data_IF_953240717593
#
_entry.id   IF_953240717593
#
_cell.length_a   1.000
_cell.length_b   1.000
_cell.length_c   1.000
_cell.angle_alpha   90.00
_cell.angle_beta   90.00
_cell.angle_gamma   90.00
#
_symmetry.space_group_name_H-M   'P 1'
#
loop_
_entity.id
_entity.type
_entity.pdbx_description
1 polymer ?
#
# COMPACT_ATOMS: atom_id res chain seq x y z
N UNK A 1 13.74 -69.50 30.35
CA UNK A 1 14.45 -67.89 29.75
C UNK A 1 13.58 -66.78 29.56
N UNK A 2 13.26 -65.41 29.85
CA UNK A 2 12.47 -64.30 29.14
C UNK A 2 11.16 -64.56 28.48
N UNK A 3 10.16 -64.10 28.91
CA UNK A 3 9.38 -63.45 29.66
C UNK A 3 9.26 -62.31 28.21
N UNK A 4 8.19 -61.49 27.98
CA UNK A 4 7.79 -60.43 27.68
C UNK A 4 7.53 -60.14 25.52
N UNK A 5 6.23 -60.49 25.22
CA UNK A 5 6.48 -60.21 24.16
C UNK A 5 4.65 -60.02 24.01
N UNK A 6 3.67 -59.43 25.30
CA UNK A 6 2.90 -59.18 25.13
C UNK A 6 3.55 -57.88 26.15
N UNK A 7 2.26 -56.50 25.24
CA UNK A 7 2.89 -55.17 25.66
C UNK A 7 4.20 -54.45 24.82
N UNK A 8 4.02 -54.91 23.63
CA UNK A 8 4.88 -53.86 22.48
C UNK A 8 4.19 -53.23 21.22
N UNK A 9 2.74 -53.23 21.39
CA UNK A 9 2.07 -52.73 20.47
C UNK A 9 0.65 -51.77 20.76
N UNK A 10 0.79 -51.75 22.02
CA UNK A 10 0.14 -50.62 23.28
C UNK A 10 1.15 -49.34 23.51
N UNK A 11 2.63 -49.35 23.01
CA UNK A 11 3.73 -48.02 23.22
C UNK A 11 3.51 -48.04 21.74
N UNK A 12 2.81 -47.99 20.78
CA UNK A 12 2.39 -47.10 19.93
C UNK A 12 1.49 -46.28 20.99
N UNK A 13 1.84 -45.58 21.93
CA UNK A 13 1.41 -44.15 22.53
C UNK A 13 1.38 -43.31 21.41
N UNK A 14 -0.26 -42.89 21.51
CA UNK A 14 -0.38 -41.70 21.01
C UNK A 14 0.47 -40.48 21.34
N UNK A 15 1.32 -40.19 20.78
CA UNK A 15 1.80 -39.62 20.45
C UNK A 15 1.14 -38.95 18.81
N UNK A 16 -0.20 -39.03 19.26
CA UNK A 16 -1.19 -37.97 18.78
C UNK A 16 -0.19 -36.75 19.40
N UNK A 17 0.48 -36.19 18.50
CA UNK A 17 1.16 -34.39 18.71
C UNK A 17 -0.54 -34.54 17.74
N UNK A 18 -0.94 -33.49 19.01
CA UNK A 18 -2.29 -32.85 19.03
C UNK A 18 -1.54 -32.16 17.95
N UNK A 19 -2.06 -31.83 16.43
CA UNK A 19 -1.55 -31.47 15.55
C UNK A 19 -1.63 -29.87 16.25
N UNK A 20 -0.71 -28.83 15.61
CA UNK A 20 -0.81 -27.60 16.57
C UNK A 20 -1.87 -26.98 15.75
N UNK A 21 -3.41 -26.95 16.17
CA UNK A 21 -3.82 -26.76 15.26
C UNK A 21 -4.61 -25.43 15.81
N UNK A 22 -4.22 -24.53 15.10
CA UNK A 22 -4.14 -23.34 14.74
C UNK A 22 -5.78 -23.07 14.39
N UNK A 23 -6.15 -22.40 15.33
CA UNK A 23 -7.59 -21.66 15.42
C UNK A 23 -7.86 -21.16 13.64
N UNK A 24 -8.72 -21.27 12.32
CA UNK A 24 -8.88 -21.21 11.32
C UNK A 24 -9.04 -19.74 10.92
N UNK A 25 -8.47 -19.16 10.16
CA UNK A 25 -8.93 -17.75 9.47
C UNK A 25 -10.64 -18.00 9.16
N UNK A 26 -11.71 -17.45 9.63
CA UNK A 26 -13.01 -17.37 8.86
C UNK A 26 -13.89 -16.49 10.17
N UNK A 27 -15.15 -17.13 9.31
CA UNK A 27 -16.20 -16.64 10.25
C UNK A 27 -16.65 -17.89 11.25
N UNK A 28 -17.12 -17.41 12.65
CA UNK A 28 -17.89 -18.52 13.79
C UNK A 28 -18.57 -18.16 14.10
N UNK A 29 -19.89 -19.06 14.37
CA UNK A 29 -20.87 -18.85 15.15
C UNK A 29 -20.82 -19.33 16.70
N UNK A 30 -21.14 -18.42 17.59
CA UNK A 30 -21.56 -18.59 18.95
C UNK A 30 -22.41 -18.10 19.69
N UNK A 31 -22.74 -18.48 21.23
CA UNK A 31 -23.87 -18.35 21.70
C UNK A 31 -24.21 -16.89 21.93
N UNK A 32 -22.84 -16.40 21.49
CA UNK A 32 -22.83 -14.89 22.20
C UNK A 32 -23.02 -14.25 20.81
N UNK A 33 -22.55 -14.82 19.18
CA UNK A 33 -23.11 -13.83 17.96
C UNK A 33 -22.11 -14.48 16.86
N UNK A 34 -21.97 -13.85 16.08
CA UNK A 34 -20.81 -14.04 14.82
C UNK A 34 -19.13 -13.41 15.98
N UNK A 35 -18.49 -14.29 15.52
CA UNK A 35 -17.09 -13.89 15.69
C UNK A 35 -16.15 -14.28 14.02
N UNK A 36 -15.39 -13.06 13.66
CA UNK A 36 -14.52 -13.10 12.62
C UNK A 36 -13.31 -13.47 13.09
N UNK A 37 -12.34 -14.51 12.71
CA UNK A 37 -11.44 -14.42 13.12
C UNK A 37 -10.01 -14.28 12.11
N UNK A 38 -9.08 -13.61 12.17
CA UNK A 38 -8.12 -12.93 11.29
C UNK A 38 -6.94 -13.39 12.14
N UNK A 39 -5.90 -14.04 11.59
CA UNK A 39 -4.53 -14.68 11.88
C UNK A 39 -3.33 -13.61 11.39
N UNK A 40 -2.43 -13.27 12.19
CA UNK A 40 -0.84 -13.01 11.34
C UNK A 40 -0.10 -13.66 10.57
N UNK A 41 0.28 -13.25 9.99
CA UNK A 41 1.49 -13.64 8.43
C UNK A 41 2.49 -14.51 9.62
N UNK A 42 2.72 -14.04 10.77
CA UNK A 42 3.58 -14.85 11.77
C UNK A 42 2.99 -16.28 12.58
N UNK A 43 1.18 -15.45 12.15
CA UNK A 43 0.85 -16.62 13.35
C UNK A 43 0.72 -16.41 14.95
N UNK A 44 1.86 -15.58 15.06
CA UNK A 44 1.73 -15.06 16.04
C UNK A 44 0.76 -13.90 17.08
N UNK A 45 -0.34 -13.95 16.57
CA UNK A 45 -1.44 -12.74 16.84
C UNK A 45 -2.48 -12.81 15.93
N UNK A 46 -3.40 -13.21 16.39
CA UNK A 46 -5.22 -12.75 15.79
C UNK A 46 -5.74 -11.83 16.79
N UNK A 47 -6.92 -11.03 15.54
CA UNK A 47 -7.80 -10.44 15.87
C UNK A 47 -9.34 -11.11 15.45
N UNK A 48 -10.08 -10.23 16.23
CA UNK A 48 -11.41 -10.88 15.48
C UNK A 48 -12.93 -9.54 16.20
N UNK A 49 -13.40 -9.95 15.15
CA UNK A 49 -14.47 -9.09 14.95
C UNK A 49 -15.43 -9.73 16.03
N UNK A 50 -16.12 -9.33 16.69
CA UNK A 50 -17.19 -9.83 17.69
C UNK A 50 -18.66 -8.93 17.70
N UNK A 51 -19.24 -9.68 16.56
CA UNK A 51 -20.81 -9.21 16.16
C UNK A 51 -21.31 -7.40 15.94
N UNK A 52 -21.58 -7.00 16.94
CA UNK A 52 -22.20 -5.43 16.77
C UNK A 52 -21.28 -4.65 17.68
N UNK A 53 -20.30 -5.39 18.48
CA UNK A 53 -20.98 -5.05 20.29
C UNK A 53 -18.93 -4.70 19.92
N UNK A 54 -18.07 -5.62 19.69
CA UNK A 54 -16.94 -5.12 19.44
C UNK A 54 -15.29 -5.72 19.21
N UNK A 55 -14.47 -5.50 19.50
CA UNK A 55 -12.95 -6.14 19.10
C UNK A 55 -12.53 -7.18 19.71
N UNK A 56 -11.92 -7.88 19.41
CA UNK A 56 -11.02 -9.27 20.01
C UNK A 56 -9.47 -9.12 19.70
N UNK A 57 -8.66 -9.15 20.29
CA UNK A 57 -6.99 -9.03 20.51
C UNK A 57 -6.34 -10.04 20.93
N UNK A 58 -5.44 -10.75 20.27
CA UNK A 58 -5.11 -12.03 20.81
C UNK A 58 -3.64 -12.84 20.41
N UNK A 59 -2.96 -13.08 21.48
CA UNK A 59 -1.59 -13.94 21.21
C UNK A 59 -1.97 -14.98 21.84
N UNK A 60 -1.19 -15.59 20.46
CA UNK A 60 -1.21 -17.32 21.05
C UNK A 60 0.13 -17.84 21.49
N UNK A 61 -0.24 -18.91 22.42
CA UNK A 61 1.30 -19.37 23.05
C UNK A 61 1.04 -20.97 23.13
N UNK A 62 1.58 -22.08 23.16
CA UNK A 62 1.53 -23.40 22.85
C UNK A 62 2.19 -24.24 24.19
N UNK A 63 1.24 -24.67 24.87
CA UNK A 63 1.53 -25.92 26.31
C UNK A 63 1.21 -26.91 26.21
N UNK A 64 2.66 -27.70 25.87
CA UNK A 64 3.26 -28.98 26.16
C UNK A 64 1.56 -29.67 26.32
N UNK A 65 1.25 -31.02 25.33
CA UNK A 65 0.27 -31.22 25.67
C UNK A 65 -0.83 -31.15 25.76
N UNK A 66 -0.96 -29.88 25.53
CA UNK A 66 -2.85 -29.29 25.91
C UNK A 66 -2.68 -28.26 24.30
N UNK A 67 -2.06 -28.09 23.46
CA UNK A 67 -1.99 -27.46 22.27
C UNK A 67 -1.76 -25.84 22.34
N UNK A 68 -2.66 -25.15 21.44
CA UNK A 68 -2.08 -23.86 21.34
C UNK A 68 -3.45 -23.37 22.25
N UNK A 69 -2.98 -22.30 22.81
CA UNK A 69 -4.20 -21.40 23.58
C UNK A 69 -3.91 -19.76 23.22
N UNK A 70 -4.96 -19.01 22.84
CA UNK A 70 -4.95 -17.81 22.66
C UNK A 70 -5.49 -16.83 23.31
N UNK A 71 -5.11 -16.42 24.27
CA UNK A 71 -5.46 -15.54 25.20
C UNK A 71 -5.49 -13.44 24.77
N UNK A 72 -6.10 -12.56 25.13
CA UNK A 72 -5.54 -11.35 25.25
C UNK A 72 -6.95 -10.47 25.71
N UNK A 73 -7.37 -9.44 25.34
CA UNK A 73 -8.53 -8.26 25.40
C UNK A 73 -9.42 -8.44 24.35
N UNK A 74 -10.72 -8.46 24.84
CA UNK A 74 -12.07 -8.12 23.95
C UNK A 74 -12.58 -7.18 24.82
N UNK A 75 -13.52 -6.54 23.83
CA UNK A 75 -14.16 -5.47 24.23
C UNK A 75 -15.79 -5.58 23.39
N UNK A 76 -17.04 -5.56 24.46
CA UNK A 76 -18.06 -5.51 24.55
C UNK A 76 -18.57 -4.07 24.76
N UNK A 77 -19.83 -3.25 23.56
CA UNK A 77 -20.10 -1.56 23.91
C UNK A 77 -18.99 -1.27 24.62
N UNK A 78 -17.82 -1.15 24.80
CA UNK A 78 -16.72 -0.56 25.16
C UNK A 78 -16.65 -1.01 27.02
N UNK A 79 -17.44 -1.73 27.25
CA UNK A 79 -15.87 -2.85 28.20
C UNK A 79 -14.97 -3.69 27.74
N UNK A 80 -14.40 -4.31 28.20
CA UNK A 80 -12.72 -4.26 28.18
C UNK A 80 -13.28 -5.49 29.10
N UNK A 81 -12.99 -6.87 28.45
CA UNK A 81 -12.24 -7.90 29.09
C UNK A 81 -11.21 -8.70 28.32
N UNK A 82 -11.18 -9.80 29.62
CA UNK A 82 -10.05 -10.89 28.75
C UNK A 82 -10.28 -12.10 28.44
N UNK A 83 -10.28 -12.07 27.81
CA UNK A 83 -10.69 -13.82 26.54
C UNK A 83 -9.50 -14.72 26.68
N UNK A 84 -9.88 -16.35 26.83
CA UNK A 84 -8.92 -17.73 26.47
C UNK A 84 -10.05 -18.25 26.20
N UNK A 85 -9.16 -18.97 24.56
CA UNK A 85 -9.88 -19.64 23.96
C UNK A 85 -8.99 -20.77 23.31
N UNK A 86 -8.92 -21.97 23.18
CA UNK A 86 -8.36 -23.33 22.74
C UNK A 86 -9.10 -23.80 21.21
N UNK A 87 -8.68 -24.16 20.35
CA UNK A 87 -9.26 -25.33 19.32
C UNK A 87 -9.75 -26.10 20.52
N UNK A 88 -10.90 -26.70 20.03
CA UNK A 88 -11.75 -28.05 20.59
C UNK A 88 -11.73 -29.35 19.36
N UNK A 89 -11.69 -29.10 18.36
CA UNK A 89 -11.81 -29.79 17.01
C UNK A 89 -11.10 -28.74 15.93
N UNK A 90 -11.17 -29.74 15.19
CA UNK A 90 -11.36 -28.46 13.46
C UNK A 90 -11.67 -27.75 13.01
N UNK A 91 -12.60 -27.77 13.51
CA UNK A 91 -14.00 -26.46 13.42
C UNK A 91 -14.47 -25.64 14.30
N UNK A 92 -13.72 -25.72 15.92
CA UNK A 92 -14.45 -25.28 16.66
C UNK A 92 -13.03 -25.00 17.54
N UNK A 93 -13.85 -24.14 18.45
CA UNK A 93 -12.73 -23.83 20.04
C UNK A 93 -13.83 -23.76 21.02
N UNK A 94 -13.48 -23.61 22.07
CA UNK A 94 -13.66 -23.62 23.67
C UNK A 94 -13.15 -22.74 23.98
N UNK A 95 -13.53 -21.69 25.48
CA UNK A 95 -13.05 -20.71 25.88
C UNK A 95 -13.52 -20.09 27.17
N UNK A 96 -13.44 -19.11 27.97
CA UNK A 96 -13.68 -18.21 28.70
C UNK A 96 -13.35 -17.06 28.54
N UNK A 97 -14.22 -15.82 29.07
CA UNK A 97 -14.19 -14.93 29.30
C UNK A 97 -14.97 -14.21 30.62
N UNK A 98 -14.05 -13.12 31.07
CA UNK A 98 -13.90 -12.18 31.93
C UNK A 98 -13.76 -10.67 31.66
N UNK A 99 -14.92 -10.32 33.01
CA UNK A 99 -14.77 -8.62 32.28
C UNK A 99 -13.05 -8.06 33.31
N UNK A 100 -12.95 -7.30 32.89
CA UNK A 100 -11.32 -6.62 33.89
C UNK A 100 -11.57 -6.16 35.24
N UNK A 101 -13.28 -5.52 35.37
CA UNK A 101 -14.05 -5.34 36.38
C UNK A 101 -13.75 -6.71 37.90
N UNK A 102 -14.12 -7.94 37.03
CA UNK A 102 -14.30 -9.39 37.69
C UNK A 102 -12.97 -9.21 38.71
N UNK A 103 -12.96 -9.37 39.80
CA UNK A 103 -11.77 -9.78 40.64
C UNK A 103 -11.64 -11.25 41.05
N UNK A 104 -10.36 -11.49 41.36
CA UNK A 104 -9.86 -12.58 41.47
C UNK A 104 -8.74 -13.39 40.72
N UNK A 105 -8.23 -13.96 40.70
CA UNK A 105 -7.03 -15.46 39.95
C UNK A 105 -8.43 -15.95 39.27
N UNK A 106 -8.07 -16.38 38.14
CA UNK A 106 -8.84 -17.55 37.62
C UNK A 106 -10.13 -17.13 37.85
N UNK A 107 -11.10 -16.39 37.93
CA UNK A 107 -12.56 -16.26 38.27
C UNK A 107 -12.89 -15.58 36.92
N UNK A 108 -13.43 -16.52 36.06
CA UNK A 108 -14.09 -16.42 35.03
C UNK A 108 -15.84 -15.87 34.98
N UNK A 109 -16.44 -15.23 34.16
CA UNK A 109 -17.64 -14.77 33.99
C UNK A 109 -18.65 -15.86 33.18
N UNK A 110 -17.76 -16.69 32.11
CA UNK A 110 -18.32 -17.72 31.85
C UNK A 110 -17.89 -18.37 30.58
N UNK A 111 -18.01 -19.39 30.21
CA UNK A 111 -17.78 -20.11 28.89
C UNK A 111 -17.88 -19.17 27.36
N UNK A 112 -16.72 -19.69 26.49
CA UNK A 112 -17.69 -19.19 25.22
C UNK A 112 -16.90 -20.23 24.15
N UNK A 113 -17.74 -20.49 23.05
CA UNK A 113 -17.43 -21.42 22.45
C UNK A 113 -17.84 -20.51 20.90
N UNK A 114 -17.00 -21.77 19.61
CA UNK A 114 -17.44 -21.08 18.51
C UNK A 114 -17.10 -22.00 17.57
N UNK A 115 -18.17 -22.25 16.54
CA UNK A 115 -17.79 -23.55 15.66
C UNK A 115 -17.39 -22.53 14.03
N UNK A 116 -16.86 -23.25 13.33
CA UNK A 116 -16.56 -22.81 12.12
C UNK A 116 -18.02 -22.65 11.23
N UNK A 117 -18.40 -21.67 10.32
CA UNK A 117 -19.14 -21.27 9.75
C UNK A 117 -18.85 -21.04 8.24
N UNK A 118 -17.54 -20.55 7.58
CA UNK A 118 -17.05 -20.05 6.76
C UNK A 118 -15.12 -20.30 7.03
N UNK A 119 -14.66 -20.41 6.16
CA UNK A 119 -13.38 -19.94 5.89
C UNK A 119 -12.97 -18.43 5.38
N UNK A 120 -14.14 -18.19 4.44
CA UNK A 120 -13.77 -16.46 3.98
C UNK A 120 -14.69 -15.71 4.31
N UNK A 121 -13.71 -15.03 4.96
CA UNK A 121 -14.80 -13.19 5.14
C UNK A 121 -15.65 -12.98 4.59
N UNK A 122 -16.50 -12.23 4.30
CA UNK A 122 -17.97 -11.67 3.81
C UNK A 122 -16.82 -10.27 3.00
N UNK A 123 -17.24 -10.49 1.42
CA UNK A 123 -16.81 -9.35 0.44
C UNK A 123 -17.04 -8.01 0.62
N UNK A 124 -16.45 -7.49 1.72
CA UNK A 124 -16.56 -5.74 2.03
C UNK A 124 -15.51 -5.25 1.80
N UNK A 125 -15.79 -3.70 1.50
CA UNK A 125 -14.60 -2.67 0.98
C UNK A 125 -13.54 -3.11 1.61
N UNK A 126 -13.31 -3.48 2.94
CA UNK A 126 -12.37 -3.51 3.84
C UNK A 126 -11.59 -4.80 4.17
N UNK A 127 -12.24 -5.88 3.62
CA UNK A 127 -11.65 -7.28 3.17
C UNK A 127 -10.75 -7.74 2.73
N UNK A 128 -9.56 -6.77 2.74
CA UNK A 128 -8.41 -6.96 1.44
C UNK A 128 -7.13 -6.85 1.71
N UNK A 129 -6.19 -6.71 1.22
CA UNK A 129 -4.98 -6.70 2.02
C UNK A 129 -4.33 -5.45 0.82
N UNK A 130 -4.25 -3.90 1.34
CA UNK A 130 -4.01 -2.93 0.98
C UNK A 130 -2.13 -2.41 1.59
N UNK A 131 -1.43 -2.42 -0.10
CA UNK A 131 0.23 -2.12 0.20
C UNK A 131 -0.27 0.07 0.04
N UNK A 132 0.28 -0.02 1.21
CA UNK A 132 0.54 1.62 1.73
C UNK A 132 1.94 1.87 1.56
N UNK A 133 2.55 3.59 1.76
CA UNK A 133 3.48 3.94 2.40
C UNK A 133 4.26 3.52 3.52
N UNK A 134 3.23 3.14 4.43
CA UNK A 134 3.38 2.60 5.93
C UNK A 134 3.61 0.93 6.27
N UNK A 135 3.01 0.13 5.20
CA UNK A 135 3.44 -1.10 5.13
C UNK A 135 2.00 -1.58 4.27
N UNK A 136 2.47 -2.71 4.65
CA UNK A 136 1.08 -3.75 4.20
C UNK A 136 -0.21 -3.63 5.50
N UNK A 137 -1.14 -3.47 4.69
CA UNK A 137 -2.52 -3.39 5.59
C UNK A 137 -3.20 -4.96 5.22
N UNK A 138 -3.85 -5.36 6.40
CA UNK A 138 -4.70 -6.39 5.80
C UNK A 138 -5.36 -6.26 7.37
N UNK A 139 -7.00 -5.96 6.18
CA UNK A 139 -8.50 -5.86 7.14
C UNK A 139 -9.47 -7.04 7.26
N UNK A 140 -10.04 -7.15 7.99
CA UNK A 140 -11.67 -7.72 7.83
C UNK A 140 -12.34 -6.94 8.27
N UNK A 141 -13.83 -7.24 7.97
CA UNK A 141 -15.04 -6.06 8.25
C UNK A 141 -15.83 -7.33 7.97
N UNK A 142 -17.20 -6.99 9.24
CA UNK A 142 -18.44 -7.14 9.93
C UNK A 142 -19.48 -6.70 9.18
N UNK A 143 -20.77 -6.69 9.15
CA UNK A 143 -21.92 -6.31 8.89
C UNK A 143 -22.33 -4.73 9.13
N UNK A 144 -21.73 -4.83 10.74
CA UNK A 144 -21.89 -3.73 11.80
C UNK A 144 -20.84 -2.66 11.27
N UNK A 145 -19.76 -2.37 10.20
CA UNK A 145 -19.07 -1.50 10.10
C UNK A 145 -17.46 -1.98 10.82
N UNK A 146 -17.74 -2.84 12.14
CA UNK A 146 -16.13 -3.10 12.91
C UNK A 146 -15.29 -3.59 11.93
N UNK A 147 -13.95 -3.05 12.10
CA UNK A 147 -12.84 -3.41 11.48
C UNK A 147 -12.00 -3.76 12.40
N UNK A 148 -11.26 -5.17 11.59
CA UNK A 148 -10.22 -5.06 12.67
C UNK A 148 -9.00 -6.02 11.44
N UNK A 149 -7.47 -5.98 12.18
CA UNK A 149 -6.65 -6.41 11.28
C UNK A 149 -5.12 -6.04 11.72
N UNK A 150 -3.95 -6.31 10.35
CA UNK A 150 -2.73 -5.68 10.76
C UNK A 150 -1.86 -5.05 9.74
N UNK A 151 -1.14 -4.46 10.29
CA UNK A 151 -0.19 -3.30 9.63
C UNK A 151 1.01 -4.40 9.98
N UNK A 152 1.65 -4.62 8.97
CA UNK A 152 3.02 -5.07 8.87
C UNK A 152 4.10 -3.88 8.10
N UNK A 153 4.91 -3.78 9.01
CA UNK A 153 5.79 -2.41 8.60
C UNK A 153 6.76 -2.83 9.54
N UNK A 154 8.31 -2.51 8.63
CA UNK A 154 9.46 -2.78 9.38
C UNK A 154 9.78 -4.31 9.97
N UNK A 155 9.35 -4.93 9.52
CA UNK A 155 9.28 -6.29 10.21
C UNK A 155 8.45 -6.40 11.38
N UNK A 156 7.62 -5.51 12.03
CA UNK A 156 6.82 -5.61 13.27
C UNK A 156 5.52 -6.01 12.44
N UNK A 157 4.65 -6.60 13.11
CA UNK A 157 3.09 -6.80 13.12
C UNK A 157 2.47 -5.83 14.31
N UNK A 158 1.43 -5.40 14.44
CA UNK A 158 0.53 -4.27 14.54
C UNK A 158 -0.90 -4.33 14.48
N UNK A 159 -1.42 -4.53 15.58
CA UNK A 159 -3.22 -4.73 15.73
C UNK A 159 -3.62 -3.35 15.31
N UNK A 160 -4.35 -3.73 14.26
CA UNK A 160 -5.55 -2.53 13.80
C UNK A 160 -6.72 -2.74 14.27
N UNK A 161 -7.86 -2.23 14.99
CA UNK A 161 -8.83 -1.84 15.24
C UNK A 161 -9.81 -0.64 15.60
N UNK A 162 -10.72 -0.79 14.75
CA UNK A 162 -11.45 0.24 15.10
C UNK A 162 -13.41 -0.16 14.16
N UNK A 163 -13.68 1.33 13.86
CA UNK A 163 -14.91 0.94 12.84
C UNK A 163 -14.95 2.26 12.14
N UNK A 164 -15.64 1.53 10.33
CA UNK A 164 -15.68 1.81 9.27
C UNK A 164 -17.66 2.28 8.98
N UNK A 165 -17.76 3.67 8.55
CA UNK A 165 -18.93 3.84 8.97
C UNK A 165 -18.99 5.17 7.69
N UNK A 166 -19.63 5.80 7.20
CA UNK A 166 -19.72 6.58 6.15
C UNK A 166 -18.63 6.52 5.02
N UNK A 167 -18.25 5.81 4.53
CA UNK A 167 -16.97 5.78 3.93
C UNK A 167 -16.10 6.34 4.79
N UNK A 168 -15.71 6.10 6.02
CA UNK A 168 -14.60 6.72 6.69
C UNK A 168 -14.23 5.48 7.82
N UNK A 169 -12.95 5.13 8.01
CA UNK A 169 -12.33 4.16 8.66
C UNK A 169 -11.34 4.78 9.90
N UNK A 170 -12.17 4.80 11.47
CA UNK A 170 -11.20 5.39 12.56
C UNK A 170 -10.88 4.33 12.84
N UNK A 171 -9.99 4.20 13.48
CA UNK A 171 -8.79 3.41 14.48
C UNK A 171 -7.59 3.51 15.32
N UNK A 172 -7.59 2.08 16.21
CA UNK A 172 -6.30 2.09 17.01
C UNK A 172 -4.80 1.43 15.59
N UNK A 173 -4.22 1.46 16.75
CA UNK A 173 -2.90 1.09 16.24
C UNK A 173 -2.23 0.70 17.54
N UNK A 174 -1.80 -1.19 17.82
CA UNK A 174 -1.21 -1.17 19.33
C UNK A 174 -0.19 -2.35 18.75
N UNK A 175 0.80 -2.43 18.92
CA UNK A 175 1.92 -3.78 19.61
C UNK A 175 0.83 -4.95 20.51
N UNK A 176 0.32 -4.25 21.55
CA UNK A 176 -0.03 -5.21 22.74
C UNK A 176 -1.40 -5.18 22.53
N UNK A 177 -1.61 -6.49 23.01
CA UNK A 177 -2.77 -7.41 22.67
C UNK A 177 -3.64 -7.32 24.46
N UNK A 178 -3.46 -6.71 25.23
CA UNK A 178 -3.75 -6.13 26.81
C UNK A 178 -4.74 -5.07 26.72
N UNK A 179 -4.40 -4.17 25.82
CA UNK A 179 -5.20 -3.15 26.27
C UNK A 179 -5.79 -3.32 24.63
N UNK A 180 -7.20 -2.89 24.53
CA UNK A 180 -8.20 -2.27 23.77
C UNK A 180 -9.02 -0.80 24.08
N UNK A 181 -8.75 -0.22 23.51
CA UNK A 181 -9.03 1.32 24.04
C UNK A 181 -10.12 1.69 22.82
N UNK A 182 -11.10 2.27 23.61
CA UNK A 182 -12.61 3.07 23.03
C UNK A 182 -12.71 4.16 23.40
N UNK A 183 -13.39 5.06 22.80
CA UNK A 183 -13.49 6.62 23.09
C UNK A 183 -12.56 7.59 23.02
N UNK A 184 -11.55 7.19 23.63
CA UNK A 184 -10.37 8.17 23.08
C UNK A 184 -10.35 8.54 21.83
N UNK A 185 -9.27 9.75 21.56
CA UNK A 185 -8.97 10.06 20.29
C UNK A 185 -8.31 9.02 18.94
N UNK A 186 -8.67 8.95 17.67
CA UNK A 186 -7.83 7.73 16.94
C UNK A 186 -6.79 8.02 16.57
N UNK A 187 -6.08 6.80 16.25
CA UNK A 187 -4.92 6.99 15.51
C UNK A 187 -4.73 6.94 14.25
N UNK A 188 -5.53 6.16 13.95
CA UNK A 188 -5.76 6.03 12.11
C UNK A 188 -6.64 6.79 11.37
N UNK A 189 -6.87 7.29 10.72
CA UNK A 189 -8.60 8.25 9.88
C UNK A 189 -8.29 7.77 8.46
N UNK A 190 -8.96 7.01 8.09
CA UNK A 190 -9.07 6.85 5.97
C UNK A 190 -10.43 7.36 5.65
N UNK A 191 -10.47 8.18 4.67
CA UNK A 191 -11.10 8.71 3.67
C UNK A 191 -11.50 6.77 2.47
N UNK A 192 -12.29 6.56 2.20
CA UNK A 192 -12.56 5.18 1.33
C UNK A 192 -13.36 6.06 0.16
N UNK A 193 -12.96 6.49 -0.67
CA UNK A 193 -13.15 6.66 -2.12
C UNK A 193 -12.06 5.94 -3.14
N UNK A 194 -12.46 4.74 -2.81
CA UNK A 194 -11.82 3.31 -3.88
C UNK A 194 -10.53 3.19 -3.37
N UNK A 195 -9.72 3.23 -2.45
CA UNK A 195 -8.37 3.11 -2.02
C UNK A 195 -8.48 3.96 -0.32
N UNK A 196 -7.16 3.29 0.21
CA UNK A 196 -7.46 4.29 1.36
C UNK A 196 -6.62 4.89 1.60
N UNK A 197 -7.36 6.30 1.36
CA UNK A 197 -6.82 7.69 1.78
C UNK A 197 -6.95 8.21 3.20
N UNK A 198 -5.63 8.47 3.59
CA UNK A 198 -6.18 9.42 4.88
C UNK A 198 -4.46 9.50 5.86
N UNK A 199 -4.67 9.57 7.31
CA UNK A 199 -3.73 9.91 8.50
C UNK A 199 -3.88 8.92 9.23
N UNK A 200 -2.37 8.88 9.52
CA UNK A 200 -1.80 7.62 10.54
C UNK A 200 -0.88 8.28 11.58
N UNK A 201 -1.17 8.45 12.40
CA UNK A 201 -0.06 9.00 14.03
C UNK A 201 -0.10 7.83 14.87
N UNK A 202 1.16 7.53 14.59
CA UNK A 202 1.90 6.05 15.57
C UNK A 202 2.53 6.76 16.52
N UNK A 203 2.58 6.73 17.35
CA UNK A 203 3.80 6.56 18.61
C UNK A 203 5.18 6.81 18.26
N UNK A 204 5.66 7.55 17.81
CA UNK A 204 7.10 7.88 17.57
C UNK A 204 7.06 7.91 16.39
N UNK A 205 5.56 8.02 15.23
CA UNK A 205 5.96 8.78 13.91
C UNK A 205 4.81 9.86 14.04
N UNK A 206 5.28 11.15 12.87
CA UNK A 206 4.57 12.23 12.69
C UNK A 206 3.62 11.69 12.03
N UNK A 207 2.50 12.26 11.89
CA UNK A 207 1.03 12.58 11.05
C UNK A 207 1.13 12.42 9.61
N UNK A 208 1.45 11.23 9.25
CA UNK A 208 1.78 11.17 7.87
C UNK A 208 0.58 10.69 6.87
N UNK A 209 0.14 11.46 5.91
CA UNK A 209 -0.83 10.99 4.77
C UNK A 209 -0.88 9.93 4.04
N UNK A 210 -0.78 9.66 3.40
CA UNK A 210 -0.68 8.63 2.91
C UNK A 210 -1.99 7.64 2.15
N UNK A 211 -1.55 6.63 0.86
CA UNK A 211 -2.45 6.12 0.20
C UNK A 211 -2.46 4.72 0.18
N UNK A 212 -2.99 3.43 -0.31
CA UNK A 212 -3.14 2.42 -0.23
C UNK A 212 -3.58 1.92 -1.32
N UNK A 213 -3.42 0.80 -1.82
CA UNK A 213 -4.50 -0.17 -2.92
C UNK A 213 -3.83 -1.15 -2.89
N UNK A 214 -5.00 -2.43 -2.76
CA UNK A 214 -4.72 -4.09 -3.06
C UNK A 214 -3.38 -4.15 -4.36
N UNK A 215 -3.24 -3.23 -5.49
CA UNK A 215 -2.15 -3.45 -5.97
C UNK A 215 -1.20 -2.02 -5.28
N UNK A 216 0.32 -2.27 -5.49
CA UNK A 216 1.23 -1.21 -5.67
C UNK A 216 2.44 -1.90 -6.50
N UNK A 217 2.33 -0.84 -7.47
CA UNK A 217 3.05 -1.05 -8.76
C UNK A 217 4.01 0.54 -8.79
N UNK A 218 5.42 0.26 -8.60
CA UNK A 218 6.51 1.73 -8.64
C UNK A 218 6.92 1.77 -10.07
N UNK A 219 6.24 3.13 -10.10
CA UNK A 219 7.06 4.01 -11.20
C UNK A 219 8.49 4.34 -11.22
N UNK A 220 9.27 3.74 -12.04
CA UNK A 220 10.65 4.41 -12.24
C UNK A 220 10.25 5.60 -13.45
N UNK A 221 11.10 6.66 -13.03
CA UNK A 221 11.50 7.43 -14.11
C UNK A 221 12.71 7.86 -14.15
N UNK A 222 13.26 7.46 -15.62
CA UNK A 222 15.32 7.62 -15.55
C UNK A 222 15.14 9.40 -16.42
N UNK A 223 15.35 9.89 -16.18
CA UNK A 223 15.55 11.29 -17.39
C UNK A 223 17.15 10.75 -17.77
N UNK A 224 17.30 11.26 -19.19
CA UNK A 224 18.67 10.25 -19.76
C UNK A 224 19.10 11.68 -20.40
N UNK A 225 19.11 12.76 -20.99
CA UNK A 225 19.28 13.62 -21.73
C UNK A 225 18.58 14.74 -21.68
N UNK A 226 19.52 16.25 -21.68
CA UNK A 226 19.18 17.51 -22.34
C UNK A 226 19.72 17.80 -23.42
N UNK A 227 19.32 18.11 -24.46
CA UNK A 227 19.56 18.77 -25.76
C UNK A 227 19.66 19.86 -26.03
N UNK A 228 20.17 20.74 -26.36
CA UNK A 228 19.92 22.29 -26.15
C UNK A 228 19.09 22.32 -28.31
N UNK A 229 18.67 22.73 -28.73
CA UNK A 229 18.32 22.55 -29.93
C UNK A 229 18.67 23.97 -31.17
N UNK A 230 18.60 25.17 -30.12
CA UNK A 230 18.45 26.09 -30.73
C UNK A 230 19.08 27.45 -29.81
N UNK A 231 19.88 27.96 -29.67
CA UNK A 231 20.35 29.29 -28.95
C UNK A 231 19.49 30.05 -29.40
N UNK A 232 19.02 31.14 -28.66
CA UNK A 232 18.50 32.58 -28.18
C UNK A 232 19.21 33.00 -27.54
N UNK A 233 19.86 33.17 -26.73
CA UNK A 233 21.03 33.39 -25.67
C UNK A 233 22.26 34.78 -26.57
N UNK A 234 22.79 35.52 -25.44
CA UNK A 234 23.69 36.15 -25.85
C UNK A 234 24.98 35.63 -25.29
N UNK A 235 25.89 35.59 -25.84
CA UNK A 235 26.13 35.05 -27.42
C UNK A 235 25.89 34.49 -27.76
N UNK A 236 25.93 34.58 -29.47
CA UNK A 236 24.38 33.37 -30.34
C UNK A 236 25.32 31.92 -30.16
N UNK A 237 26.10 31.18 -29.62
CA UNK A 237 26.53 30.09 -29.34
C UNK A 237 26.48 29.43 -28.31
N UNK A 238 26.07 30.11 -27.02
CA UNK A 238 26.23 29.75 -25.92
C UNK A 238 24.81 30.32 -24.50
N UNK A 239 23.86 29.51 -24.34
CA UNK A 239 23.44 30.00 -23.27
C UNK A 239 23.90 29.40 -21.99
N UNK A 240 23.64 30.64 -21.05
CA UNK A 240 23.97 30.49 -19.39
C UNK A 240 22.89 30.73 -18.44
N UNK A 241 22.59 29.39 -17.94
CA UNK A 241 21.50 29.26 -16.66
C UNK A 241 21.72 28.20 -16.38
N UNK A 242 20.58 27.81 -15.57
CA UNK A 242 20.18 26.72 -14.65
C UNK A 242 18.92 26.16 -15.14
N UNK A 243 19.37 24.79 -14.96
CA UNK A 243 17.76 24.31 -15.84
C UNK A 243 17.48 23.15 -14.07
N UNK A 244 16.48 23.27 -13.66
CA UNK A 244 15.12 22.41 -12.80
C UNK A 244 14.39 21.73 -13.88
N UNK A 245 14.07 20.17 -13.36
CA UNK A 245 13.15 19.51 -13.78
C UNK A 245 12.02 18.98 -12.77
N UNK A 246 11.17 19.11 -12.53
CA UNK A 246 10.56 18.29 -11.62
C UNK A 246 9.41 18.01 -12.08
N UNK A 247 9.15 16.28 -12.11
CA UNK A 247 8.18 15.54 -11.76
C UNK A 247 6.61 15.65 -11.28
N UNK A 248 5.60 16.38 -11.70
CA UNK A 248 4.25 16.22 -10.92
C UNK A 248 3.79 14.90 -11.29
N UNK A 249 3.12 14.59 -10.42
CA UNK A 249 2.40 13.06 -9.97
C UNK A 249 0.64 13.57 -9.89
N UNK A 250 -0.52 13.87 -10.68
CA UNK A 250 -1.22 14.14 -9.47
C UNK A 250 -2.68 12.92 -9.49
N UNK A 251 -3.08 12.79 -8.60
CA UNK A 251 -4.27 11.65 -8.47
C UNK A 251 -5.44 12.30 -8.89
N UNK A 252 -6.44 11.01 -8.69
CA UNK A 252 -8.24 11.70 -9.12
C UNK A 252 -8.88 12.26 -8.01
N UNK A 253 -8.10 12.77 -6.87
CA UNK A 253 -8.68 13.71 -6.61
C UNK A 253 -8.24 15.31 -6.41
N UNK A 254 -7.18 15.23 -7.35
CA UNK A 254 -6.26 16.24 -7.64
C UNK A 254 -4.63 16.17 -6.37
N UNK A 255 -4.66 15.75 -5.77
CA UNK A 255 -3.40 15.43 -4.68
C UNK A 255 -2.26 15.83 -5.46
N UNK A 256 -1.08 16.74 -5.48
CA UNK A 256 -0.44 17.21 -6.12
C UNK A 256 0.68 15.98 -5.44
N UNK A 257 1.66 15.84 -5.80
CA UNK A 257 2.93 14.83 -5.64
C UNK A 257 4.15 15.56 -7.00
N UNK A 258 5.00 16.13 -6.32
CA UNK A 258 6.10 17.06 -6.57
C UNK A 258 7.28 15.94 -6.03
N UNK A 259 8.41 15.89 -7.53
CA UNK A 259 10.07 15.73 -6.85
C UNK A 259 10.60 16.36 -7.94
N UNK A 260 11.46 16.51 -7.38
CA UNK A 260 12.63 17.73 -8.53
C UNK A 260 13.69 16.25 -8.39
N UNK A 261 13.75 16.19 -10.18
CA UNK A 261 14.44 14.90 -10.79
C UNK A 261 15.53 15.44 -11.43
N UNK A 262 15.83 16.91 -11.55
CA UNK A 262 16.88 17.17 -12.20
C UNK A 262 17.12 18.59 -11.38
N UNK A 263 18.47 19.31 -10.51
CA UNK A 263 18.38 20.71 -10.82
C UNK A 263 19.77 21.01 -10.90
N UNK A 264 19.98 22.24 -11.66
CA UNK A 264 21.50 22.30 -11.64
C UNK A 264 21.37 23.06 -10.64
N UNK A 265 22.78 22.61 -9.80
CA UNK A 265 23.68 23.37 -8.49
C UNK A 265 24.43 24.95 -8.78
N UNK A 266 24.82 24.86 -10.06
CA UNK A 266 25.37 25.97 -10.64
C UNK A 266 24.91 26.66 -11.85
N UNK A 267 25.23 27.91 -12.57
CA UNK A 267 24.80 27.89 -13.95
C UNK A 267 25.70 26.97 -14.86
N UNK A 268 25.22 26.36 -15.77
CA UNK A 268 26.04 25.86 -16.42
C UNK A 268 25.76 26.41 -17.88
N UNK A 269 26.79 26.30 -18.89
CA UNK A 269 26.83 26.62 -20.14
C UNK A 269 26.63 25.63 -20.93
N UNK A 270 25.02 25.84 -21.65
CA UNK A 270 24.85 25.48 -22.38
C UNK A 270 24.91 25.31 -24.21
N UNK A 271 25.47 25.42 -25.14
CA UNK A 271 25.70 25.15 -26.38
C UNK A 271 24.98 24.53 -27.39
N UNK A 272 24.39 24.81 -28.15
CA UNK A 272 23.31 24.38 -29.50
C UNK A 272 23.95 22.82 -29.79
N UNK A 273 23.34 22.22 -30.18
CA UNK A 273 22.87 20.90 -30.53
C UNK A 273 24.21 20.11 -29.85
N UNK A 274 24.40 20.34 -28.43
CA UNK A 274 25.34 19.37 -27.11
C UNK A 274 24.56 18.57 -26.81
N UNK A 275 24.68 17.59 -26.55
CA UNK A 275 23.90 16.86 -25.47
C UNK A 275 24.48 17.24 -24.09
N UNK A 276 23.88 17.03 -23.06
CA UNK A 276 23.96 17.02 -21.63
C UNK A 276 23.29 15.75 -20.51
N UNK A 277 24.42 14.88 -20.22
CA UNK A 277 23.85 13.72 -19.67
C UNK A 277 23.33 14.38 -18.14
N UNK A 278 22.00 13.49 -17.31
CA UNK A 278 21.29 13.99 -16.26
C UNK A 278 21.67 12.24 -15.30
N UNK A 279 21.54 11.42 -16.08
CA UNK A 279 21.29 10.23 -15.49
C UNK A 279 20.71 10.19 -14.29
N UNK A 280 19.45 10.90 -14.05
CA UNK A 280 18.36 10.58 -12.94
C UNK A 280 17.39 9.87 -12.72
N UNK A 281 17.39 8.73 -11.75
CA UNK A 281 16.70 7.68 -11.78
C UNK A 281 15.65 8.17 -10.29
N UNK A 282 14.55 8.29 -10.61
CA UNK A 282 13.48 8.56 -9.33
C UNK A 282 12.38 7.73 -9.79
N UNK A 283 11.93 7.27 -7.89
CA UNK A 283 10.91 6.29 -7.93
C UNK A 283 9.58 7.05 -7.17
N UNK A 284 8.53 6.56 -7.56
CA UNK A 284 7.23 7.08 -7.33
C UNK A 284 6.34 6.03 -6.83
N UNK A 285 5.59 5.57 -5.96
CA UNK A 285 4.37 4.59 -5.64
C UNK A 285 3.42 4.82 -6.64
N UNK A 286 2.93 4.26 -7.74
CA UNK A 286 1.34 4.63 -8.86
C UNK A 286 0.53 3.60 -8.23
N UNK A 287 -0.33 3.95 -7.39
CA UNK A 287 -2.18 3.44 -7.12
C UNK A 287 -3.18 3.15 -8.39
N UNK A 288 -2.74 2.68 -9.21
CA UNK A 288 -2.95 2.49 -10.78
C UNK A 288 -3.82 1.35 -10.67
N UNK A 289 -5.34 1.21 -10.87
CA UNK A 289 -6.21 0.28 -11.40
C UNK A 289 -7.18 0.24 -12.79
N UNK A 290 -6.40 -1.02 -13.36
CA UNK A 290 -6.82 -0.99 -15.21
C UNK A 290 -7.97 -1.49 -15.55
N UNK A 291 -9.26 -1.87 -14.66
CA UNK A 291 -10.24 -2.55 -15.01
C UNK A 291 -11.08 -1.80 -13.69
N UNK A 292 -10.84 -1.01 -13.72
CA UNK A 292 -11.98 -0.45 -12.38
C UNK A 292 -11.96 -0.92 -11.01
N UNK A 293 -12.88 -0.47 -10.26
CA UNK A 293 -13.02 0.52 -9.94
C UNK A 293 -13.01 1.56 -9.85
N UNK A 294 -13.56 3.69 -9.78
CA UNK A 294 -13.26 4.60 -9.75
C UNK A 294 -12.03 4.87 -8.90
N UNK A 295 -11.19 5.61 -8.53
CA UNK A 295 -10.47 6.00 -7.26
C UNK A 295 -9.23 5.10 -7.40
N UNK A 296 -8.82 4.35 -8.25
CA UNK A 296 -7.31 4.60 -8.50
C UNK A 296 -6.99 6.12 -9.77
N UNK A 297 -5.92 6.04 -9.71
CA UNK A 297 -5.32 7.19 -10.12
C UNK A 297 -6.00 7.27 -12.00
N UNK A 298 -7.10 7.80 -12.20
CA UNK A 298 -8.20 7.50 -13.12
C UNK A 298 -7.21 7.88 -14.74
N UNK A 299 -6.28 9.55 -14.31
CA UNK A 299 -5.96 9.98 -15.37
C UNK A 299 -4.57 10.74 -14.36
N UNK A 300 -3.65 9.44 -14.67
CA UNK A 300 -2.56 9.56 -14.13
C UNK A 300 -1.97 10.75 -14.95
N UNK A 301 -1.38 11.89 -14.91
CA UNK A 301 -0.72 13.15 -15.56
C UNK A 301 0.66 12.87 -15.22
N UNK A 302 2.37 12.79 -16.08
CA UNK A 302 3.44 13.45 -15.71
C UNK A 302 3.73 14.61 -16.08
N UNK A 303 3.37 15.35 -15.35
CA UNK A 303 4.21 16.96 -15.80
C UNK A 303 5.80 17.19 -15.29
N UNK A 304 6.18 17.83 -16.77
CA UNK A 304 7.86 18.12 -16.66
C UNK A 304 7.61 19.54 -16.10
N UNK A 305 7.78 20.21 -15.46
CA UNK A 305 8.30 21.90 -15.18
C UNK A 305 9.80 22.20 -15.30
N UNK A 306 9.99 23.18 -16.01
CA UNK A 306 11.32 23.15 -16.67
C UNK A 306 11.54 24.84 -15.78
N UNK A 307 12.71 25.34 -15.67
CA UNK A 307 13.14 26.71 -15.38
C UNK A 307 14.01 26.92 -15.85
N UNK A 308 14.58 28.37 -16.57
CA UNK A 308 15.89 28.49 -17.21
C UNK A 308 16.06 29.76 -16.62
N UNK A 309 16.72 30.40 -15.85
CA UNK A 309 17.33 31.97 -15.65
C UNK A 309 18.30 32.16 -16.86
N UNK A 310 18.09 32.75 -17.75
CA UNK A 310 19.35 32.76 -19.11
C UNK A 310 20.51 34.55 -17.91
N UNK A 311 21.19 34.47 -17.98
CA UNK A 311 22.14 35.63 -17.79
C UNK A 311 22.05 36.79 -18.95
N UNK A 312 21.41 38.13 -18.85
CA UNK A 312 21.22 38.89 -19.37
C UNK A 312 21.92 40.39 -18.24
N UNK A 313 21.78 41.59 -19.11
CA UNK A 313 22.01 42.73 -18.18
C UNK A 313 20.41 42.94 -17.34
N UNK A 314 19.28 42.47 -17.55
CA UNK A 314 18.57 42.29 -16.80
C UNK A 314 18.25 40.79 -16.19
N UNK A 315 17.31 40.74 -15.01
CA UNK A 315 17.16 39.30 -14.22
C UNK A 315 15.85 38.67 -15.33
N UNK A 316 15.85 38.60 -16.31
CA UNK A 316 14.63 37.99 -17.05
C UNK A 316 14.60 36.24 -16.62
N UNK A 317 13.70 36.04 -16.00
CA UNK A 317 13.89 34.12 -16.09
C UNK A 317 12.73 34.11 -17.74
N UNK A 318 13.16 33.20 -18.05
CA UNK A 318 12.10 32.66 -19.04
C UNK A 318 11.55 31.78 -19.18
N UNK A 319 9.86 31.85 -19.01
CA UNK A 319 8.96 31.09 -18.74
C UNK A 319 8.99 29.77 -19.27
N UNK A 320 9.41 28.61 -19.17
CA UNK A 320 8.96 27.80 -20.31
C UNK A 320 8.06 26.55 -19.84
N UNK A 321 7.73 26.31 -20.40
CA UNK A 321 6.12 25.74 -20.78
C UNK A 321 5.83 24.29 -19.75
N UNK A 322 5.01 24.23 -18.98
CA UNK A 322 4.96 22.74 -18.17
C UNK A 322 4.70 22.41 -19.13
N UNK A 323 4.68 20.95 -19.89
CA UNK A 323 4.53 19.92 -20.57
C UNK A 323 4.20 18.69 -19.67
N UNK A 324 2.77 18.48 -19.91
CA UNK A 324 2.14 16.81 -19.08
C UNK A 324 1.65 15.85 -20.11
N UNK A 325 2.46 14.74 -19.92
CA UNK A 325 1.78 13.39 -20.24
C UNK A 325 0.80 12.72 -19.62
N UNK A 326 -0.27 12.12 -20.41
CA UNK A 326 -1.00 10.92 -19.70
C UNK A 326 -0.33 9.73 -19.71
N UNK A 327 -0.49 9.37 -18.64
CA UNK A 327 0.44 7.73 -18.48
C UNK A 327 -0.79 7.16 -18.23
N UNK A 328 -1.93 7.33 -18.81
CA UNK A 328 -2.65 6.00 -18.90
C UNK A 328 -2.70 5.14 -19.80
N UNK A 329 -2.35 5.51 -21.38
CA UNK A 329 -2.16 4.50 -22.28
C UNK A 329 -1.03 3.49 -21.93
N UNK A 330 0.30 4.67 -21.53
CA UNK A 330 1.19 3.92 -20.78
C UNK A 330 1.39 3.03 -19.73
N UNK A 331 0.80 3.15 -18.94
CA UNK A 331 0.65 1.79 -18.13
C UNK A 331 -0.24 0.99 -18.83
N UNK A 332 -1.18 1.25 -19.25
CA UNK A 332 -1.77 -0.25 -20.35
C UNK A 332 -0.22 -1.04 -20.80
N UNK A 333 -0.14 -0.44 -21.22
CA UNK A 333 1.20 -0.30 -22.36
C UNK A 333 2.51 -1.85 -21.45
N UNK A 334 2.65 -0.94 -20.12
CA UNK A 334 3.98 -1.21 -19.04
C UNK A 334 3.80 -2.70 -18.61
N UNK A 335 2.09 -3.31 -18.31
CA UNK A 335 1.59 -3.77 -17.89
C UNK A 335 0.85 -4.77 -18.40
N UNK A 336 1.52 -4.88 -19.70
CA UNK A 336 0.65 -5.99 -21.07
C UNK A 336 -0.63 -6.19 -21.10
N UNK A 337 -1.57 -5.20 -21.15
CA UNK A 337 -2.83 -4.98 -21.12
C UNK A 337 -3.25 -4.23 -22.46
N UNK A 338 -2.19 -3.57 -23.20
CA UNK A 338 -2.20 -2.96 -24.12
C UNK A 338 -1.14 -3.09 -24.96
N UNK A 339 -1.34 -3.38 -26.20
CA UNK A 339 -0.09 -3.96 -27.50
C UNK A 339 0.57 -2.87 -28.04
N UNK A 340 1.47 -2.33 -28.52
CA UNK A 340 2.62 -1.59 -29.12
C UNK A 340 2.09 -0.93 -30.40
N UNK A 341 1.51 -1.83 -30.84
CA UNK A 341 0.59 -1.70 -32.74
C UNK A 341 -0.64 -0.95 -32.47
N UNK A 342 -1.31 -0.93 -31.10
CA UNK A 342 -2.32 0.08 -30.63
C UNK A 342 -2.26 1.38 -30.30
N UNK A 343 -0.53 1.89 -30.33
CA UNK A 343 -0.33 3.00 -30.77
C UNK A 343 -0.33 4.05 -32.38
N UNK A 344 -0.22 4.99 -32.31
CA UNK A 344 -0.23 5.94 -33.76
C UNK A 344 0.95 5.98 -33.89
N UNK A 345 1.51 5.56 -35.23
CA UNK A 345 2.59 6.01 -35.52
C UNK A 345 2.49 7.49 -35.11
N UNK A 346 3.74 7.69 -34.96
CA UNK A 346 4.68 9.25 -34.87
C UNK A 346 5.87 8.74 -36.24
N UNK A 347 6.94 10.24 -36.41
CA UNK A 347 8.09 10.27 -36.97
C UNK A 347 9.39 9.20 -36.67
N UNK A 348 10.04 8.42 -37.25
CA UNK A 348 11.51 7.71 -36.75
C UNK A 348 10.88 6.61 -35.85
N UNK A 349 10.13 5.91 -36.37
CA UNK A 349 9.56 4.75 -35.23
C UNK A 349 8.64 5.15 -34.23
N UNK A 350 8.55 6.60 -33.59
CA UNK A 350 8.18 6.66 -32.75
C UNK A 350 6.67 6.15 -32.53
N UNK A 351 6.00 6.53 -31.33
CA UNK A 351 4.80 6.19 -31.11
C UNK A 351 3.96 7.72 -30.76
N UNK A 352 3.07 8.35 -30.62
CA UNK A 352 2.13 9.40 -30.22
C UNK A 352 1.54 9.28 -28.66
N UNK A 353 1.22 10.17 -28.33
CA UNK A 353 0.71 10.09 -26.51
C UNK A 353 -0.17 10.50 -27.30
N UNK A 354 -1.81 10.19 -26.76
CA UNK A 354 -2.90 11.27 -26.78
C UNK A 354 -2.49 12.32 -25.94
N UNK A 355 -3.16 13.37 -26.80
CA UNK A 355 -2.95 14.32 -26.02
C UNK A 355 -2.07 14.98 -25.20
N UNK A 356 -1.06 15.03 -25.94
CA UNK A 356 0.39 15.22 -25.77
C UNK A 356 1.60 15.45 -27.17
N UNK A 357 2.26 16.22 -26.58
CA UNK A 357 2.99 16.99 -27.91
C UNK A 357 4.26 15.75 -27.77
N UNK A 358 4.39 14.95 -27.02
CA UNK A 358 5.65 13.90 -26.52
C UNK A 358 5.38 12.48 -27.53
N UNK A 359 6.69 12.13 -28.35
CA UNK A 359 6.26 11.11 -29.00
C UNK A 359 7.35 10.10 -28.28
N UNK A 360 7.15 8.62 -28.24
CA UNK A 360 8.00 7.33 -27.45
C UNK A 360 8.63 6.30 -28.27
N UNK A 361 9.49 5.76 -28.24
CA UNK A 361 9.92 4.35 -28.29
C UNK A 361 9.15 3.40 -27.80
N UNK A 362 8.28 2.05 -28.21
CA UNK A 362 8.05 1.42 -27.12
C UNK A 362 9.53 -0.12 -27.58
N UNK A 363 9.34 -0.67 -26.04
CA UNK A 363 10.25 -1.61 -25.90
C UNK A 363 9.72 -3.13 -25.22
N UNK A 364 9.76 -3.48 -25.58
CA UNK A 364 9.68 -4.85 -24.47
C UNK A 364 10.68 -5.90 -25.38
N UNK A 365 10.92 -6.55 -23.98
CA UNK A 365 12.44 -7.58 -23.74
C UNK A 365 12.57 -8.34 -22.16
N UNK A 366 12.49 -9.48 -22.60
CA UNK A 366 12.68 -10.44 -21.50
C UNK A 366 11.58 -10.22 -20.21
N UNK A 367 10.38 -10.24 -21.01
CA UNK A 367 9.02 -10.33 -20.20
C UNK A 367 9.19 -8.69 -19.23
N UNK A 368 9.73 -7.73 -20.10
CA UNK A 368 9.27 -6.11 -19.29
C UNK A 368 9.33 -5.44 -20.44
N UNK A 369 8.26 -4.39 -20.19
CA UNK A 369 8.24 -3.07 -21.03
C UNK A 369 8.39 -2.24 -20.73
N UNK A 370 9.37 -1.34 -21.39
CA UNK A 370 9.24 0.00 -21.17
C UNK A 370 9.06 1.36 -22.32
N UNK A 371 9.02 2.60 -21.94
CA UNK A 371 8.53 3.59 -22.78
C UNK A 371 9.91 4.42 -22.78
N UNK A 372 10.65 4.65 -23.98
CA UNK A 372 11.44 5.89 -24.01
C UNK A 372 10.67 6.89 -24.58
N UNK A 373 10.36 8.34 -23.54
CA UNK A 373 9.84 9.48 -24.19
C UNK A 373 10.47 10.75 -24.85
N UNK A 374 10.25 10.95 -25.82
CA UNK A 374 11.08 12.30 -26.26
C UNK A 374 9.97 13.41 -27.00
N UNK A 375 10.10 14.57 -25.91
CA UNK A 375 9.79 16.08 -26.46
C UNK A 375 10.75 17.52 -26.40
N UNK A 376 10.46 18.06 -26.92
CA UNK A 376 10.60 19.92 -26.61
C UNK A 376 9.89 19.99 -25.46
N UNK A 377 11.24 21.28 -24.92
CA UNK A 377 10.72 22.05 -24.20
C UNK A 377 10.32 23.52 -25.12
N UNK A 378 9.33 23.94 -24.80
CA UNK A 378 8.94 25.28 -25.73
C UNK A 378 8.93 26.38 -24.93
N UNK A 379 9.39 27.43 -25.47
CA UNK A 379 9.50 29.16 -25.59
C UNK A 379 8.37 29.45 -26.08
N UNK A 380 6.96 29.98 -25.36
CA UNK A 380 6.20 30.10 -26.25
C UNK A 380 5.60 29.15 -26.75
N UNK A 381 5.77 29.36 -28.78
CA UNK A 381 5.19 28.22 -29.51
C UNK A 381 6.46 27.83 -30.05
N UNK A 382 7.41 28.48 -29.46
CA UNK A 382 8.99 27.76 -30.08
C UNK A 382 9.81 26.64 -29.21
N UNK A 383 10.15 25.31 -29.91
CA UNK A 383 11.03 24.34 -29.54
C UNK A 383 12.14 24.69 -29.46
N UNK A 384 13.06 24.30 -27.99
CA UNK A 384 14.19 25.28 -27.51
C UNK A 384 15.37 23.88 -27.04
N UNK A 385 14.44 23.22 -26.45
CA UNK A 385 15.62 21.93 -25.45
C UNK A 385 14.65 20.79 -25.94
N UNK A 386 15.50 19.74 -26.46
CA UNK A 386 15.09 18.30 -26.57
C UNK A 386 15.10 18.03 -25.09
N UNK A 387 14.50 16.87 -24.96
CA UNK A 387 14.53 16.06 -23.52
C UNK A 387 13.88 14.46 -24.02
N UNK A 388 14.86 13.79 -23.33
CA UNK A 388 14.60 11.87 -23.10
C UNK A 388 14.41 11.56 -21.66
N UNK A 389 13.50 10.71 -21.67
CA UNK A 389 13.57 10.01 -20.58
C UNK A 389 12.71 8.73 -21.00
N UNK A 390 13.37 7.80 -19.79
CA UNK A 390 12.11 6.32 -20.05
C UNK A 390 11.43 6.26 -18.75
N UNK A 391 10.39 5.44 -18.59
CA UNK A 391 9.44 4.88 -18.00
C UNK A 391 9.31 3.10 -18.23
N UNK A 392 9.47 2.87 -16.14
CA UNK A 392 8.94 1.32 -16.28
C UNK A 392 8.53 0.86 -15.65
N UNK A 393 7.45 0.21 -14.82
CA UNK A 393 7.43 -0.61 -13.95
C UNK A 393 8.22 -1.62 -13.13
N UNK A 394 8.08 -1.12 -11.75
CA UNK A 394 9.39 -2.15 -10.94
C UNK A 394 8.50 -3.59 -10.57
#
# INVERSE_FOLDING_TARGET
MKIFFTTLLAVLLCNTVLANDKLKDGVFTSPHGEVHILNSKSGNKAVGLYNQYGHILLSPFTITGRGTIYTGAFSNNCRNGLVSFSPNSTNGWNGNYKWKTTTGFNKWDGGWNGTLQSTNFPNNELTKTFQTKLGTMQLIQNSNGRVAGFLYTNNKEFYVYGDYKNKQFKGYITSDENTIKCNTGFTLSFDWNHGIYGTVTVPGFSKQNFRGSESRNLLELKFQTIKNYANKGRPRDKEWGKINITMILYDDIGTLFTRDLYTDQTSKRYQENQFYDVNRTVSGDIFYSLVGPAGYYSNPRLGFSFSHRRTRASNAEDRLRLSTISLKSILEYLNFQRDASSFVNGPDGRKIIPDSDHTFWLTEENGKRTVRGYAFIKYDDDDKWGYFYTLKLK
#
